data_IF_160863972938
#
_entry.id   IF_160863972938
#
_cell.length_a   1.000
_cell.length_b   1.000
_cell.length_c   1.000
_cell.angle_alpha   90.00
_cell.angle_beta   90.00
_cell.angle_gamma   90.00
#
_symmetry.space_group_name_H-M   'P 1'
#
loop_
_entity.id
_entity.type
_entity.pdbx_description
1 polymer ?
#
# COMPACT_ATOMS: atom_id res chain seq x y z
N UNK A 1 -2.57 -0.79 17.45
CA UNK A 1 -1.38 -0.60 18.26
C UNK A 1 -0.13 -1.03 17.24
N UNK A 2 0.48 -0.65 16.16
CA UNK A 2 0.52 -0.81 14.67
C UNK A 2 2.10 -1.48 14.83
N UNK A 3 2.71 -1.68 15.67
CA UNK A 3 4.09 -1.56 15.82
C UNK A 3 4.71 -3.53 15.95
N UNK A 4 3.46 -4.36 15.40
CA UNK A 4 3.53 -5.40 15.75
C UNK A 4 4.41 -5.72 14.16
N UNK A 5 3.65 -5.16 13.00
CA UNK A 5 3.90 -6.21 11.76
C UNK A 5 5.62 -5.24 11.23
N UNK A 6 6.87 -4.83 11.84
CA UNK A 6 8.07 -4.36 11.61
C UNK A 6 8.72 -5.62 10.58
N UNK A 7 8.11 -6.83 10.82
CA UNK A 7 9.13 -7.99 10.08
C UNK A 7 8.54 -9.17 8.94
N UNK A 8 7.47 -9.16 8.43
CA UNK A 8 7.33 -9.93 7.61
C UNK A 8 6.42 -9.31 6.45
N UNK A 9 6.98 -7.94 5.78
CA UNK A 9 6.48 -8.19 4.52
C UNK A 9 7.63 -8.83 3.65
N UNK A 10 7.88 -9.73 4.01
CA UNK A 10 8.49 -10.94 3.18
C UNK A 10 6.99 -11.47 2.43
N UNK A 11 5.95 -11.01 2.25
CA UNK A 11 4.50 -12.07 1.96
C UNK A 11 5.03 -12.56 0.62
N UNK A 12 5.57 -13.40 0.68
CA UNK A 12 5.97 -14.64 -0.12
C UNK A 12 4.22 -15.04 -0.88
N UNK A 13 3.98 -14.11 -1.87
CA UNK A 13 2.85 -14.83 -2.70
C UNK A 13 2.37 -12.73 -2.92
N UNK A 14 2.84 -11.58 -2.10
CA UNK A 14 2.43 -10.43 -3.19
C UNK A 14 2.45 -10.43 -4.77
N UNK A 15 1.37 -10.16 -5.04
CA UNK A 15 0.87 -9.79 -6.59
C UNK A 15 1.84 -8.72 -7.42
N UNK A 16 2.13 -7.26 -6.38
CA UNK A 16 3.06 -6.66 -7.18
C UNK A 16 3.87 -6.08 -5.53
N UNK A 17 4.88 -6.57 -5.77
CA UNK A 17 5.79 -6.70 -4.18
C UNK A 17 6.59 -5.68 -3.91
N UNK A 18 7.09 -4.53 -5.55
CA UNK A 18 7.44 -3.14 -5.34
C UNK A 18 6.17 -2.50 -5.36
N UNK A 19 5.07 -2.35 -5.63
CA UNK A 19 3.75 -1.61 -5.86
C UNK A 19 3.70 -1.57 -3.92
N UNK A 20 3.41 -2.70 -3.59
CA UNK A 20 2.74 -3.05 -2.01
C UNK A 20 4.06 -2.31 -1.32
N UNK A 21 5.37 -2.39 -1.32
CA UNK A 21 6.78 -1.92 -0.70
C UNK A 21 6.60 -0.76 -0.61
N UNK A 22 6.74 0.16 -1.90
CA UNK A 22 6.16 1.91 -1.86
C UNK A 22 4.91 2.39 -1.04
N UNK A 23 4.04 1.75 -1.71
CA UNK A 23 3.07 2.31 -0.79
C UNK A 23 3.26 2.28 1.06
N UNK A 24 3.77 1.05 1.40
CA UNK A 24 4.18 0.58 2.60
C UNK A 24 4.98 2.27 3.17
N UNK A 25 6.02 2.41 2.44
CA UNK A 25 7.51 3.49 3.02
C UNK A 25 6.38 4.96 2.82
N UNK A 26 5.29 5.33 1.92
CA UNK A 26 4.79 6.35 1.86
C UNK A 26 3.78 6.83 3.28
N UNK A 27 3.28 4.95 3.49
CA UNK A 27 1.90 5.24 4.37
C UNK A 27 2.65 5.19 5.80
N UNK A 28 4.50 4.93 6.35
CA UNK A 28 4.87 5.15 7.36
C UNK A 28 5.14 6.85 6.94
N UNK A 29 5.62 7.45 6.07
CA UNK A 29 5.58 9.15 6.32
C UNK A 29 4.61 9.91 6.10
N UNK A 30 3.33 9.53 6.23
CA UNK A 30 1.93 10.37 6.00
C UNK A 30 1.27 10.19 7.41
N UNK A 31 1.69 8.89 8.37
CA UNK A 31 0.60 8.69 9.62
C UNK A 31 1.87 9.63 10.72
N UNK A 32 3.19 10.27 10.70
CA UNK A 32 3.60 11.05 11.22
C UNK A 32 3.38 12.34 11.26
N UNK A 33 2.36 12.57 9.76
CA UNK A 33 1.78 14.18 9.50
C UNK A 33 0.24 14.12 10.11
N UNK A 34 -0.12 13.45 10.95
CA UNK A 34 -1.51 13.50 11.53
C UNK A 34 -2.28 13.44 10.19
N UNK A 35 -2.36 12.68 9.01
CA UNK A 35 -3.14 12.53 7.98
C UNK A 35 -4.27 11.59 8.60
N UNK A 36 -5.48 11.71 8.31
CA UNK A 36 -6.81 10.78 8.23
C UNK A 36 -6.42 9.76 6.78
N UNK A 37 -5.67 8.32 6.91
CA UNK A 37 -5.58 7.52 5.76
C UNK A 37 -6.89 6.69 5.87
N UNK A 38 -8.17 7.00 5.06
CA UNK A 38 -8.57 6.17 4.60
C UNK A 38 -8.62 5.67 3.29
N UNK A 39 -9.13 4.70 2.79
CA UNK A 39 -9.17 3.71 1.69
C UNK A 39 -9.06 4.48 0.41
N UNK A 40 -10.06 5.51 0.43
CA UNK A 40 -9.90 5.86 -0.92
C UNK A 40 -8.21 6.75 -1.38
N UNK A 41 -8.38 7.53 -0.28
CA UNK A 41 -6.68 8.32 -0.30
C UNK A 41 -5.47 6.89 -0.68
N UNK A 42 -5.65 5.78 0.36
CA UNK A 42 -4.84 4.61 -0.12
C UNK A 42 -4.79 4.19 -1.05
N UNK A 43 -6.05 3.75 -1.83
CA UNK A 43 -6.38 3.59 -3.48
C UNK A 43 -5.98 4.40 -4.39
N UNK A 44 -6.26 5.41 -4.32
CA UNK A 44 -5.78 6.78 -5.33
C UNK A 44 -3.91 6.79 -5.22
N UNK A 45 -3.35 6.68 -3.99
CA UNK A 45 -2.09 6.57 -3.87
C UNK A 45 -1.19 4.98 -5.03
N UNK A 46 -1.75 3.85 -4.43
CA UNK A 46 -1.64 3.28 -5.03
C UNK A 46 -2.05 2.71 -6.52
N UNK A 47 -3.14 3.51 -7.14
CA UNK A 47 -3.15 3.58 -8.21
C UNK A 47 -1.90 4.51 -8.88
N UNK A 48 -1.42 5.74 -8.70
CA UNK A 48 -0.01 6.45 -8.94
C UNK A 48 1.46 5.97 -8.69
N UNK A 49 1.59 4.97 -7.71
CA UNK A 49 2.57 4.15 -7.83
C UNK A 49 2.93 2.81 -9.18
N UNK A 50 1.21 2.74 -9.22
CA UNK A 50 1.15 1.39 -10.19
C UNK A 50 1.65 2.20 -11.83
N UNK A 51 0.99 3.58 -11.87
CA UNK A 51 1.52 4.21 -13.11
C UNK A 51 2.74 4.39 -13.44
N UNK A 52 3.40 4.75 -12.27
CA UNK A 52 4.87 4.97 -12.27
C UNK A 52 5.42 4.17 -12.19
N UNK A 53 5.64 2.81 -11.72
CA UNK A 53 6.32 1.41 -11.76
C UNK A 53 5.61 0.44 -13.28
N UNK A 54 4.75 1.45 -13.99
CA UNK A 54 4.13 0.94 -15.35
C UNK A 54 3.62 -0.43 -15.43
N UNK A 55 2.78 -1.04 -14.12
CA UNK A 55 1.65 -1.59 -13.87
C UNK A 55 0.55 -1.25 -14.49
N UNK A 56 0.58 -2.32 -16.08
CA UNK A 56 -0.53 -1.05 -16.79
C UNK A 56 -2.11 -1.96 -16.06
N UNK A 57 -1.91 -2.82 -15.43
CA UNK A 57 -3.60 -3.96 -15.05
C UNK A 57 -3.85 -4.07 -13.67
N UNK A 58 -3.15 -2.97 -12.92
CA UNK A 58 -3.82 -2.83 -11.56
C UNK A 58 -4.88 -1.26 -11.63
N UNK A 59 -5.68 -2.03 -10.48
CA UNK A 59 -7.05 -1.66 -10.47
C UNK A 59 -7.55 -0.76 -9.00
N UNK A 60 -6.58 -1.34 -8.44
CA UNK A 60 -6.61 -0.94 -6.85
C UNK A 60 -7.87 -1.22 -6.11
N UNK A 61 -8.09 -2.57 -6.29
CA UNK A 61 -9.62 -2.68 -6.15
C UNK A 61 -9.96 -3.03 -4.54
N UNK A 62 -10.96 -2.98 -3.42
CA UNK A 62 -11.45 -2.98 -2.23
C UNK A 62 -10.69 -4.11 -1.87
N UNK A 63 -10.81 -5.31 -2.07
CA UNK A 63 -10.35 -6.69 -2.03
C UNK A 63 -8.82 -6.53 -1.75
N UNK A 64 -8.10 -5.71 -2.61
CA UNK A 64 -6.56 -5.46 -2.87
C UNK A 64 -6.24 -4.80 -1.42
N UNK A 65 -7.01 -3.71 -1.16
CA UNK A 65 -7.00 -2.44 -0.56
C UNK A 65 -7.24 -3.04 1.16
N UNK A 66 -7.99 -3.89 1.02
CA UNK A 66 -8.54 -4.57 2.54
C UNK A 66 -7.10 -5.91 2.64
N UNK A 67 -5.92 -6.65 2.04
CA UNK A 67 -5.56 -7.12 1.65
C UNK A 67 -4.02 -6.66 2.21
N UNK A 68 -4.19 -5.42 1.65
CA UNK A 68 -2.63 -4.30 1.85
C UNK A 68 -2.85 -4.05 3.23
N UNK A 69 -3.78 -3.76 4.27
CA UNK A 69 -4.20 -3.36 5.57
C UNK A 69 -3.82 -4.74 6.55
N UNK A 70 -4.52 -5.20 6.02
CA UNK A 70 -3.93 -6.94 6.88
C UNK A 70 -2.37 -7.23 7.29
#
# INVERSE_FOLDING_TARGET
KWLSFVTTSSKQGAKWPLLEETLWLWTQGTLGAEMDLNDKILQRKAIQFAEILKIENFKGSLGWIANFKE
#
